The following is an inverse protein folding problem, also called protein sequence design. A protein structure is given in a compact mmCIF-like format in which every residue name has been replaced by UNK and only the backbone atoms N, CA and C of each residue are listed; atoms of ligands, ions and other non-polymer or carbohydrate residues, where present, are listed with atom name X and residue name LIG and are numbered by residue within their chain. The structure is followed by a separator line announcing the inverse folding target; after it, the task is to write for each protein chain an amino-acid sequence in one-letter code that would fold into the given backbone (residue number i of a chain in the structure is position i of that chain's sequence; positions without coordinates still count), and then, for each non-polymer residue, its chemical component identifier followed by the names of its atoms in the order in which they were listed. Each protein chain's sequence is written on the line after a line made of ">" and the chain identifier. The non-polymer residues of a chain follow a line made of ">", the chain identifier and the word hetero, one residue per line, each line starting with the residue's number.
data_IF_046920340807
#
_entry.id   IF_046920340807
#
_cell.length_a   1.000
_cell.length_b   1.000
_cell.length_c   1.000
_cell.angle_alpha   90.00
_cell.angle_beta   90.00
_cell.angle_gamma   90.00
#
_symmetry.space_group_name_H-M   'P 1'
#
loop_
_entity.id
_entity.type
_entity.pdbx_description
1 polymer ?
#
# COMPACT_ATOMS: atom_id res chain seq x y z
N UNK A 1 -61.36 19.88 -42.21
CA UNK A 1 -60.02 19.93 -41.74
C UNK A 1 -59.12 20.77 -42.06
N UNK A 2 -58.32 21.42 -41.28
CA UNK A 2 -57.85 23.09 -41.78
C UNK A 2 -56.29 22.72 -41.98
N UNK A 3 -56.35 22.87 -43.14
CA UNK A 3 -54.49 22.91 -43.47
C UNK A 3 -53.14 22.93 -42.56
N UNK A 4 -53.84 23.56 -41.50
CA UNK A 4 -52.51 24.31 -40.63
C UNK A 4 -52.90 22.94 -39.62
N UNK A 5 -53.75 22.06 -39.42
CA UNK A 5 -53.75 20.69 -38.49
C UNK A 5 -53.30 20.06 -39.26
N UNK A 6 -52.95 19.33 -40.52
CA UNK A 6 -52.56 18.63 -41.36
C UNK A 6 -50.88 19.04 -41.61
N UNK A 7 -50.16 20.12 -41.52
CA UNK A 7 -48.84 20.14 -41.08
C UNK A 7 -48.27 20.24 -39.92
N UNK A 8 -49.11 20.40 -38.50
CA UNK A 8 -48.59 20.25 -37.24
C UNK A 8 -49.02 18.95 -37.20
N UNK A 9 -49.37 17.85 -37.24
CA UNK A 9 -49.05 16.37 -37.48
C UNK A 9 -48.68 15.95 -38.26
N UNK A 10 -47.75 16.30 -39.22
CA UNK A 10 -47.03 15.82 -40.19
C UNK A 10 -45.47 16.17 -39.61
N UNK A 11 -45.33 17.34 -38.72
CA UNK A 11 -44.15 17.63 -37.79
C UNK A 11 -44.41 16.48 -37.39
N UNK A 12 -44.95 16.51 -36.39
CA UNK A 12 -45.28 15.57 -34.99
C UNK A 12 -44.43 14.45 -35.77
N UNK A 13 -44.90 13.97 -36.37
CA UNK A 13 -44.64 12.42 -36.67
C UNK A 13 -43.11 12.30 -37.16
N UNK A 14 -42.69 13.29 -37.79
CA UNK A 14 -41.27 13.36 -38.31
C UNK A 14 -40.61 14.04 -37.00
N UNK A 15 -40.93 14.53 -36.15
CA UNK A 15 -40.16 14.11 -34.78
C UNK A 15 -40.23 12.87 -33.96
N UNK A 16 -41.04 12.29 -34.06
CA UNK A 16 -41.34 11.09 -33.02
C UNK A 16 -40.61 10.35 -33.78
N UNK A 17 -40.43 9.97 -35.15
CA UNK A 17 -39.37 9.21 -35.88
C UNK A 17 -38.04 9.34 -35.91
N UNK A 18 -37.66 10.80 -35.52
CA UNK A 18 -36.21 11.06 -35.35
C UNK A 18 -36.21 10.75 -34.04
N UNK A 19 -36.89 10.18 -32.54
CA UNK A 19 -36.51 10.12 -31.87
C UNK A 19 -36.96 8.58 -31.60
N UNK A 20 -37.10 7.93 -31.99
CA UNK A 20 -37.47 6.38 -32.39
C UNK A 20 -36.27 6.09 -33.00
N UNK A 21 -35.84 6.82 -33.91
CA UNK A 21 -34.09 6.30 -34.41
C UNK A 21 -32.91 6.59 -33.60
N UNK A 22 -33.18 8.38 -32.93
CA UNK A 22 -32.09 7.95 -31.79
C UNK A 22 -32.01 7.14 -30.79
N UNK A 23 -33.28 6.85 -29.97
CA UNK A 23 -33.72 5.89 -28.62
C UNK A 23 -33.37 4.45 -29.41
N UNK A 24 -33.35 4.27 -30.85
CA UNK A 24 -33.16 2.71 -31.51
C UNK A 24 -31.85 2.36 -31.24
N UNK A 25 -30.96 3.72 -32.07
CA UNK A 25 -29.52 4.05 -31.76
C UNK A 25 -29.11 3.86 -30.60
N UNK A 26 -29.52 4.48 -29.41
CA UNK A 26 -28.46 4.10 -28.05
C UNK A 26 -28.52 2.71 -27.89
N UNK A 27 -29.80 1.97 -28.07
CA UNK A 27 -30.37 0.46 -27.90
C UNK A 27 -29.27 -0.12 -28.49
N UNK A 28 -28.83 -0.21 -29.68
CA UNK A 28 -27.68 -0.97 -30.35
C UNK A 28 -26.55 -0.50 -29.52
N UNK A 29 -25.96 0.68 -29.87
CA UNK A 29 -25.13 0.70 -29.44
C UNK A 29 -24.44 0.03 -27.59
N UNK A 30 -25.43 0.21 -26.80
CA UNK A 30 -25.18 -0.48 -25.71
C UNK A 30 -25.53 -2.29 -25.20
N UNK A 31 -26.26 -2.61 -26.24
CA UNK A 31 -26.52 -3.90 -26.48
C UNK A 31 -24.93 -4.54 -27.28
N UNK A 32 -24.51 -3.54 -28.08
CA UNK A 32 -23.49 -4.02 -28.47
C UNK A 32 -21.91 -3.85 -27.29
N UNK A 33 -22.37 -2.71 -26.61
CA UNK A 33 -20.86 -2.81 -25.14
C UNK A 33 -21.27 -4.05 -24.82
N UNK A 34 -22.51 -4.24 -24.44
CA UNK A 34 -22.50 -5.38 -22.98
C UNK A 34 -22.26 -6.73 -23.66
N UNK A 35 -22.70 -7.29 -25.32
CA UNK A 35 -21.77 -7.93 -25.89
C UNK A 35 -20.24 -8.09 -26.15
N UNK A 36 -19.41 -6.97 -25.77
CA UNK A 36 -18.10 -6.83 -26.05
C UNK A 36 -17.67 -6.92 -25.09
N UNK A 37 -18.39 -6.86 -23.57
CA UNK A 37 -17.95 -7.02 -22.48
C UNK A 37 -18.06 -8.57 -22.12
N UNK A 38 -19.04 -9.78 -22.80
CA UNK A 38 -19.07 -10.54 -22.28
C UNK A 38 -19.03 -11.52 -23.16
N UNK A 39 -17.93 -11.05 -24.30
CA UNK A 39 -17.07 -11.90 -25.84
C UNK A 39 -15.70 -11.62 -24.29
N UNK A 40 -15.00 -10.58 -24.24
CA UNK A 40 -13.92 -9.90 -23.92
C UNK A 40 -13.49 -11.40 -22.63
N UNK A 41 -14.39 -11.80 -21.84
CA UNK A 41 -14.29 -12.58 -20.77
C UNK A 41 -13.69 -14.22 -21.46
N UNK A 42 -14.71 -14.16 -22.61
CA UNK A 42 -13.81 -15.74 -23.13
C UNK A 42 -12.61 -15.15 -23.67
N UNK A 43 -11.96 -14.65 -23.90
CA UNK A 43 -10.18 -14.67 -24.63
C UNK A 43 -9.92 -14.92 -23.92
N UNK A 44 -9.95 -14.13 -21.98
CA UNK A 44 -8.85 -13.91 -21.25
C UNK A 44 -8.96 -15.42 -20.43
N UNK A 45 -9.53 -16.37 -20.87
CA UNK A 45 -9.53 -17.65 -20.41
C UNK A 45 -8.51 -18.44 -20.85
N UNK A 46 -7.87 -18.50 -21.77
CA UNK A 46 -6.63 -19.21 -22.90
C UNK A 46 -5.68 -19.23 -21.86
N UNK A 47 -5.32 -18.10 -21.66
CA UNK A 47 -3.95 -17.60 -19.86
C UNK A 47 -3.88 -18.65 -18.94
N UNK A 48 -5.70 -19.19 -18.67
CA UNK A 48 -5.95 -19.79 -16.98
C UNK A 48 -5.04 -21.29 -17.37
N UNK A 49 -4.94 -21.71 -18.11
CA UNK A 49 -3.96 -23.22 -17.99
C UNK A 49 -2.67 -23.74 -17.96
N UNK A 50 -2.22 -22.05 -17.93
CA UNK A 50 -0.60 -22.24 -17.67
C UNK A 50 -0.43 -21.26 -16.14
N UNK A 51 -1.49 -21.31 -15.65
CA UNK A 51 -1.61 -21.05 -14.42
C UNK A 51 -0.94 -22.26 -12.96
N UNK A 52 -1.98 -23.27 -13.74
CA UNK A 52 -1.97 -24.52 -12.80
C UNK A 52 -0.35 -25.32 -12.26
N UNK A 53 0.19 -25.39 -13.70
CA UNK A 53 1.66 -25.92 -13.24
C UNK A 53 2.59 -24.92 -12.62
N UNK A 54 1.95 -23.75 -13.20
CA UNK A 54 3.20 -22.51 -12.03
C UNK A 54 2.77 -22.45 -10.60
N UNK A 55 1.02 -22.81 -10.40
CA UNK A 55 0.63 -23.00 -8.83
C UNK A 55 1.37 -23.66 -8.34
N UNK A 56 1.30 -24.99 -9.30
CA UNK A 56 1.93 -26.20 -8.21
C UNK A 56 3.59 -26.19 -8.28
N UNK A 57 4.30 -25.20 -8.90
CA UNK A 57 5.67 -25.27 -8.60
C UNK A 57 6.18 -24.68 -7.25
N UNK A 58 5.08 -23.13 -7.52
CA UNK A 58 4.96 -22.48 -6.04
C UNK A 58 4.77 -23.17 -4.35
N UNK A 59 3.30 -24.06 -4.90
CA UNK A 59 3.09 -25.32 -3.64
C UNK A 59 3.84 -26.39 -3.57
N UNK A 60 5.01 -27.06 -4.57
CA UNK A 60 5.66 -27.93 -4.42
C UNK A 60 7.03 -27.53 -3.74
N UNK A 61 7.23 -26.12 -3.57
CA UNK A 61 8.48 -25.49 -2.80
C UNK A 61 8.02 -26.21 -1.39
N UNK A 62 9.41 -27.02 -1.39
CA UNK A 62 9.29 -27.87 0.26
C UNK A 62 8.99 -26.73 1.38
N UNK A 63 8.45 -26.91 2.60
CA UNK A 63 7.84 -25.33 3.33
C UNK A 63 9.13 -25.15 3.71
N UNK A 64 9.92 -24.17 3.17
CA UNK A 64 10.78 -23.57 4.27
C UNK A 64 10.60 -23.40 5.52
N UNK A 65 11.15 -24.88 5.83
CA UNK A 65 11.13 -24.60 7.43
C UNK A 65 11.45 -22.94 8.04
N UNK A 66 10.72 -22.30 8.42
CA UNK A 66 11.37 -21.50 9.06
C UNK A 66 11.11 -21.84 9.74
N UNK A 67 12.77 -21.82 10.68
CA UNK A 67 13.17 -21.75 12.09
C UNK A 67 11.72 -21.12 13.11
N UNK A 68 10.77 -22.07 13.60
CA UNK A 68 9.55 -21.90 14.27
C UNK A 68 10.20 -20.06 14.86
N UNK A 69 9.83 -18.93 14.36
CA UNK A 69 9.39 -18.26 15.06
C UNK A 69 9.73 -18.12 16.75
N UNK A 70 11.44 -18.40 17.04
CA UNK A 70 10.98 -19.00 18.17
C UNK A 70 10.07 -18.08 19.46
N UNK A 71 9.01 -19.03 19.72
CA UNK A 71 7.96 -18.27 20.88
C UNK A 71 8.32 -17.71 22.11
N UNK A 72 9.57 -17.33 21.63
CA UNK A 72 10.31 -16.79 23.12
C UNK A 72 9.19 -15.45 23.45
N UNK A 73 8.79 -15.76 24.67
CA UNK A 73 7.74 -15.24 25.88
C UNK A 73 8.60 -13.40 26.00
N UNK A 74 10.11 -13.12 25.16
CA UNK A 74 10.43 -12.47 25.45
C UNK A 74 10.87 -11.22 24.22
N UNK A 75 9.68 -11.60 23.47
CA UNK A 75 9.89 -10.49 22.23
C UNK A 75 9.10 -9.06 22.58
N UNK A 76 9.83 -7.85 22.44
CA UNK A 76 9.18 -6.79 22.67
C UNK A 76 8.05 -6.47 21.82
N UNK A 77 7.19 -5.64 23.14
CA UNK A 77 5.60 -5.60 23.36
C UNK A 77 5.45 -3.76 23.23
N UNK A 78 4.83 -3.21 22.53
CA UNK A 78 4.42 -2.12 22.10
C UNK A 78 3.70 -1.42 23.14
N UNK A 79 4.09 -0.51 23.70
CA UNK A 79 3.13 0.42 24.90
C UNK A 79 1.91 0.49 24.41
N UNK A 80 0.77 0.21 24.72
CA UNK A 80 -0.57 0.53 24.17
C UNK A 80 -0.82 1.95 24.50
N UNK A 81 -1.52 2.80 23.33
CA UNK A 81 -1.92 3.99 23.47
C UNK A 81 -2.98 4.14 24.35
N UNK A 82 -3.58 3.24 24.86
CA UNK A 82 -4.71 2.61 25.71
C UNK A 82 -4.31 3.53 27.15
N UNK A 83 -3.02 3.22 27.50
CA UNK A 83 -2.42 3.55 28.94
C UNK A 83 -1.62 4.73 29.04
N UNK A 84 -1.45 5.79 28.08
CA UNK A 84 -1.30 7.28 27.79
C UNK A 84 -1.99 7.76 28.18
N UNK A 85 -1.34 9.20 28.82
CA UNK A 85 -1.59 10.46 29.44
C UNK A 85 -2.65 10.65 28.26
N UNK A 86 -4.27 11.10 29.08
CA UNK A 86 -5.36 11.57 28.39
C UNK A 86 -5.06 12.95 27.49
N UNK A 87 -3.95 13.85 28.01
CA UNK A 87 -4.07 14.95 27.08
C UNK A 87 -2.96 14.50 25.55
N UNK A 88 -2.39 13.69 25.63
CA UNK A 88 -1.75 12.49 24.64
C UNK A 88 -2.95 11.74 23.52
N UNK A 89 -3.48 10.85 24.07
CA UNK A 89 -4.06 10.10 23.28
C UNK A 89 -4.28 10.47 22.13
N UNK A 90 -5.42 11.59 21.92
CA UNK A 90 -5.51 11.86 20.58
C UNK A 90 -4.95 12.15 19.36
N UNK A 91 -3.37 12.96 20.03
CA UNK A 91 -1.83 12.74 18.98
C UNK A 91 -1.73 11.52 18.94
N UNK A 92 -1.63 10.39 19.74
CA UNK A 92 -1.33 9.65 19.26
C UNK A 92 -1.71 8.60 18.68
N UNK A 93 -2.79 8.81 18.49
CA UNK A 93 -4.15 8.10 18.04
C UNK A 93 -4.18 8.23 16.43
N UNK A 94 -3.94 9.96 16.19
CA UNK A 94 -3.90 10.71 14.70
C UNK A 94 -2.68 9.89 14.36
N UNK A 95 -1.28 10.23 14.73
CA UNK A 95 0.18 9.04 14.39
C UNK A 95 -0.19 7.76 14.03
N UNK A 96 -1.12 6.99 14.43
CA UNK A 96 -0.87 6.15 13.96
C UNK A 96 -1.92 5.98 13.16
N UNK A 97 -3.24 6.45 12.66
CA UNK A 97 -4.09 6.73 11.90
C UNK A 97 -2.45 6.93 10.20
N UNK A 98 -2.51 7.99 10.45
CA UNK A 98 -1.20 8.51 9.40
C UNK A 98 0.02 7.66 9.41
N UNK A 99 0.16 6.55 10.21
CA UNK A 99 1.05 5.65 9.60
C UNK A 99 0.40 4.28 8.91
N UNK A 100 -0.68 4.27 9.21
CA UNK A 100 -1.69 2.81 8.99
C UNK A 100 -2.12 3.06 7.43
N UNK A 101 -2.63 4.52 7.12
CA UNK A 101 -3.23 5.25 6.39
C UNK A 101 -2.77 6.49 5.49
N UNK A 102 -1.35 6.45 5.57
CA UNK A 102 -0.63 7.39 4.72
C UNK A 102 -1.12 8.00 3.62
N UNK A 103 -1.81 6.91 2.98
CA UNK A 103 -1.70 7.53 1.41
C UNK A 103 -3.09 8.36 1.49
N UNK A 104 -4.26 7.93 2.50
CA UNK A 104 -5.28 8.87 2.62
C UNK A 104 -5.07 10.35 2.93
N UNK A 105 -3.97 10.18 3.42
CA UNK A 105 -3.84 11.79 4.27
C UNK A 105 -2.35 12.20 3.02
N UNK A 106 -1.41 11.93 2.56
CA UNK A 106 -1.04 12.06 1.69
C UNK A 106 -0.47 11.66 0.33
N UNK A 107 -1.32 10.43 -0.05
CA UNK A 107 -1.07 9.49 -1.51
C UNK A 107 -1.64 10.38 -2.49
N UNK A 108 -1.55 10.42 -3.90
CA UNK A 108 -2.37 11.25 -4.72
C UNK A 108 -3.34 12.12 -4.62
N UNK A 109 -4.15 11.35 -3.75
CA UNK A 109 -5.80 11.88 -3.61
C UNK A 109 -5.66 12.24 -2.42
N UNK A 110 -4.80 12.64 -1.43
CA UNK A 110 -4.52 12.79 -0.27
C UNK A 110 -5.51 13.95 0.40
N UNK A 111 -5.76 13.80 1.80
CA UNK A 111 -7.14 14.69 2.17
C UNK A 111 -6.14 15.73 3.07
N UNK A 112 -4.85 15.52 3.27
CA UNK A 112 -4.00 17.17 3.76
C UNK A 112 -2.80 17.40 2.20
N UNK A 113 -2.67 16.96 1.77
CA UNK A 113 -1.83 17.21 0.91
C UNK A 113 -1.15 15.88 -0.26
N UNK A 114 -0.70 16.11 -1.31
CA UNK A 114 0.10 15.20 -2.04
C UNK A 114 0.99 14.64 -2.19
N UNK A 115 1.78 14.29 -1.30
CA UNK A 115 2.92 14.44 -1.37
C UNK A 115 3.57 12.96 -1.57
N UNK A 116 3.35 11.62 -1.83
CA UNK A 116 3.68 10.29 -1.93
C UNK A 116 3.22 9.68 -2.88
N UNK A 117 3.63 8.58 -2.91
CA UNK A 117 3.36 7.60 -4.63
C UNK A 117 1.99 6.37 -3.83
N UNK A 118 1.36 6.90 -2.77
CA UNK A 118 0.05 6.30 -2.50
C UNK A 118 0.40 4.79 -1.69
N UNK A 119 1.57 4.40 -1.35
CA UNK A 119 2.11 4.11 0.04
C UNK A 119 1.77 4.02 1.34
N UNK A 120 1.24 3.31 2.58
CA UNK A 120 1.53 3.81 3.55
C UNK A 120 2.94 3.05 4.65
N UNK A 121 3.32 3.78 5.50
CA UNK A 121 3.96 3.72 6.33
C UNK A 121 3.95 2.08 6.93
N UNK A 122 2.98 1.66 7.09
CA UNK A 122 2.74 0.10 7.81
C UNK A 122 2.99 -1.02 6.31
N UNK A 123 2.95 -0.49 5.61
CA UNK A 123 3.41 -1.79 4.33
C UNK A 123 4.52 -2.55 4.50
N UNK A 124 5.96 -1.30 5.00
CA UNK A 124 7.02 -1.78 5.82
C UNK A 124 7.33 -1.69 7.10
N UNK A 125 6.25 -1.19 7.78
CA UNK A 125 6.09 -0.62 9.30
C UNK A 125 4.96 -1.48 9.46
N UNK A 126 5.49 -3.21 9.73
CA UNK A 126 4.24 -3.94 9.96
C UNK A 126 3.46 -3.78 11.41
N UNK A 127 1.67 -3.83 11.60
CA UNK A 127 0.83 -3.44 12.34
C UNK A 127 1.44 -2.28 13.04
N UNK A 128 1.19 -1.03 12.10
CA UNK A 128 1.23 0.59 12.62
C UNK A 128 3.00 0.47 13.29
N UNK A 129 3.47 -0.57 12.90
CA UNK A 129 5.19 -0.64 13.24
C UNK A 129 5.24 -1.31 14.99
N UNK A 130 4.31 -1.72 14.92
CA UNK A 130 4.07 -2.72 16.27
C UNK A 130 4.99 -4.13 16.15
N UNK A 131 4.75 -4.98 15.21
CA UNK A 131 5.07 -6.36 14.62
C UNK A 131 6.44 -6.80 15.04
N UNK A 132 6.96 -6.89 15.82
CA UNK A 132 8.54 -8.24 15.72
C UNK A 132 8.38 -8.47 14.60
N UNK A 133 9.67 -8.77 14.48
CA UNK A 133 10.36 -8.54 13.21
C UNK A 133 9.44 -8.14 11.77
N UNK A 134 8.35 -7.00 12.02
CA UNK A 134 7.78 -6.35 11.24
C UNK A 134 8.93 -5.28 10.55
N UNK A 135 9.79 -4.86 11.07
CA UNK A 135 10.44 -3.63 10.84
C UNK A 135 9.95 -2.63 12.10
N UNK A 136 9.55 -2.60 12.83
CA UNK A 136 9.11 -2.12 14.53
C UNK A 136 9.85 -1.12 14.74
N UNK A 137 9.10 0.13 15.75
CA UNK A 137 9.34 1.01 16.08
C UNK A 137 9.79 0.99 17.56
N UNK A 138 9.78 -0.13 18.02
CA UNK A 138 10.87 -0.37 19.07
C UNK A 138 12.32 0.19 19.67
N UNK A 139 13.16 0.00 19.15
CA UNK A 139 14.44 0.49 19.10
C UNK A 139 14.37 1.92 18.50
N UNK A 140 13.45 2.75 18.65
CA UNK A 140 13.30 3.96 17.78
C UNK A 140 13.55 5.02 18.58
N UNK A 141 13.02 4.97 19.83
CA UNK A 141 12.87 6.06 21.16
C UNK A 141 14.59 5.94 21.97
N UNK A 142 14.89 4.65 21.86
CA UNK A 142 15.91 4.66 22.48
C UNK A 142 17.14 4.21 21.56
N UNK A 143 17.13 4.45 20.40
CA UNK A 143 19.01 4.47 19.77
C UNK A 143 18.70 5.99 18.66
N UNK A 144 17.61 6.82 18.67
CA UNK A 144 17.73 8.03 18.34
C UNK A 144 18.43 9.02 19.46
N UNK A 145 18.60 10.20 18.69
CA UNK A 145 19.32 10.20 17.52
C UNK A 145 20.71 9.71 17.48
N UNK A 146 21.12 8.74 16.24
CA UNK A 146 22.30 8.39 15.78
C UNK A 146 23.13 8.28 14.50
N UNK A 147 23.98 8.26 14.66
CA UNK A 147 24.93 7.90 13.40
C UNK A 147 24.29 7.28 12.46
N UNK A 148 24.25 7.73 10.75
CA UNK A 148 23.34 7.33 9.53
C UNK A 148 24.48 6.97 8.67
N UNK A 149 24.93 6.03 8.07
CA UNK A 149 25.91 5.79 7.35
C UNK A 149 25.64 6.40 5.94
N UNK A 150 24.56 6.30 5.51
CA UNK A 150 24.08 6.62 4.61
C UNK A 150 23.76 8.41 4.08
N UNK A 151 23.85 8.96 5.11
CA UNK A 151 23.90 10.94 5.16
C UNK A 151 24.94 10.78 5.67
N UNK A 152 25.92 10.15 6.30
CA UNK A 152 27.27 10.41 7.24
C UNK A 152 27.13 11.00 8.44
N UNK A 153 25.89 11.54 8.65
CA UNK A 153 25.45 12.94 9.67
C UNK A 153 24.55 11.84 11.22
N UNK A 154 24.93 12.54 12.01
CA UNK A 154 23.87 12.29 13.36
C UNK A 154 22.30 12.73 12.43
N UNK A 155 21.64 11.68 12.38
CA UNK A 155 19.89 11.92 12.39
C UNK A 155 19.16 11.99 13.68
N UNK A 156 18.06 12.75 13.70
CA UNK A 156 17.32 12.24 14.45
C UNK A 156 15.97 11.79 13.99
N UNK A 157 15.02 11.83 14.99
CA UNK A 157 13.53 11.00 14.42
C UNK A 157 13.10 11.87 13.20
N UNK A 158 12.61 13.04 13.07
CA UNK A 158 12.47 13.49 12.48
C UNK A 158 12.52 13.67 10.67
N UNK A 159 14.34 13.53 11.19
CA UNK A 159 15.12 13.89 9.83
C UNK A 159 14.90 12.63 8.92
N UNK A 160 14.72 11.19 10.02
CA UNK A 160 14.40 9.61 9.45
C UNK A 160 12.89 9.70 9.32
N UNK A 161 12.17 10.09 9.50
CA UNK A 161 10.87 9.87 9.03
C UNK A 161 10.87 10.75 7.55
N UNK A 162 11.75 11.98 7.74
CA UNK A 162 11.18 13.04 6.35
C UNK A 162 12.29 11.70 5.30
N UNK A 163 13.49 10.99 5.61
CA UNK A 163 13.92 10.04 4.86
C UNK A 163 12.61 8.90 4.14
N UNK A 164 12.17 8.49 4.84
CA UNK A 164 10.92 7.52 4.39
C UNK A 164 9.84 8.04 3.44
N UNK A 165 9.66 9.51 4.03
CA UNK A 165 8.81 10.11 2.95
C UNK A 165 9.70 10.24 1.66
N UNK A 166 10.73 10.57 1.30
CA UNK A 166 11.21 10.90 0.44
C UNK A 166 12.00 10.03 -0.64
N UNK A 167 11.87 8.63 0.16
CA UNK A 167 12.81 7.64 -0.77
C UNK A 167 11.62 6.75 -0.48
N UNK A 168 11.08 6.28 -0.26
CA UNK A 168 10.18 4.94 0.45
C UNK A 168 8.87 5.40 -0.38
N UNK A 169 8.52 6.65 0.11
CA UNK A 169 7.51 6.92 -0.98
C UNK A 169 6.79 7.77 -1.63
N UNK A 170 8.44 8.07 -2.34
CA UNK A 170 8.75 9.10 -3.52
C UNK A 170 8.39 10.30 -3.37
N UNK A 171 8.41 10.77 -2.07
CA UNK A 171 7.56 11.99 -2.23
C UNK A 171 8.00 13.33 -1.56
N UNK A 172 7.41 13.97 -0.55
CA UNK A 172 8.13 14.85 0.00
C UNK A 172 7.53 14.81 1.45
N UNK A 173 8.24 15.11 2.30
CA UNK A 173 7.96 14.77 3.89
C UNK A 173 6.93 15.99 4.75
N UNK A 174 6.58 16.09 5.05
CA UNK A 174 5.04 17.13 6.13
C UNK A 174 6.24 18.24 7.00
N UNK A 175 6.03 19.17 7.19
CA UNK A 175 6.99 19.89 7.88
C UNK A 175 6.85 19.65 8.68
N UNK A 176 8.55 20.16 9.91
CA UNK A 176 8.63 19.58 10.99
C UNK A 176 7.95 21.22 11.79
N UNK A 177 6.99 20.57 13.03
CA UNK A 177 6.17 21.45 13.60
C UNK A 177 4.82 21.32 13.04
N UNK A 178 4.67 20.77 12.12
CA UNK A 178 3.20 20.32 11.28
C UNK A 178 2.82 19.20 12.12
N UNK A 179 1.21 19.44 12.40
CA UNK A 179 0.33 18.63 13.26
C UNK A 179 0.67 17.28 13.05
N UNK A 180 0.94 17.26 11.92
CA UNK A 180 1.10 15.40 11.14
C UNK A 180 2.45 14.81 11.26
N UNK A 181 3.49 15.50 11.26
CA UNK A 181 4.80 15.44 11.66
C UNK A 181 4.86 15.15 13.07
N UNK A 182 4.46 16.26 13.68
CA UNK A 182 4.41 15.96 15.42
C UNK A 182 3.63 15.05 15.53
N UNK A 183 2.26 13.99 15.23
CA UNK A 183 1.65 13.20 15.98
C UNK A 183 2.72 11.93 14.99
N UNK A 184 3.28 11.65 14.28
CA UNK A 184 4.14 10.84 13.38
C UNK A 184 5.04 10.42 14.54
N UNK A 185 5.72 11.38 14.56
CA UNK A 185 6.72 11.50 15.90
C UNK A 185 6.91 11.03 17.21
N UNK A 186 5.55 11.60 17.54
CA UNK A 186 5.02 11.50 18.82
C UNK A 186 4.52 9.54 19.07
N UNK A 187 3.45 9.05 17.97
CA UNK A 187 3.59 7.61 17.99
C UNK A 187 4.55 6.79 18.05
N UNK A 188 5.26 7.42 17.32
CA UNK A 188 6.69 6.43 16.71
C UNK A 188 7.74 6.36 18.23
N UNK A 189 7.97 7.10 18.78
CA UNK A 189 8.84 7.37 19.57
C UNK A 189 8.01 6.86 21.16
N UNK A 190 6.36 7.00 21.67
CA UNK A 190 5.16 6.31 22.42
C UNK A 190 5.54 5.04 22.38
N UNK A 191 4.83 4.04 21.37
CA UNK A 191 5.27 2.51 21.41
C UNK A 191 6.70 2.27 21.48
N UNK A 192 7.81 2.76 21.50
CA UNK A 192 9.02 2.58 21.64
C UNK A 192 9.79 2.97 23.55
N UNK A 193 9.23 3.35 23.89
CA UNK A 193 9.38 4.47 24.99
C UNK A 193 9.77 3.35 26.44
N UNK A 194 8.98 1.90 26.24
CA UNK A 194 9.36 0.93 27.39
C UNK A 194 11.15 0.20 26.82
N UNK A 195 11.36 0.51 25.91
CA UNK A 195 13.08 0.33 25.50
C UNK A 195 13.97 0.57 26.24
N UNK A 196 14.84 0.98 27.25
CA UNK A 196 15.90 1.47 27.89
C UNK A 196 17.17 2.43 26.84
N UNK A 197 17.16 3.41 26.95
CA UNK A 197 17.84 3.84 26.67
C UNK A 197 19.48 3.80 25.60
N UNK A 198 19.79 3.64 24.43
CA UNK A 198 20.92 2.48 23.86
C UNK A 198 20.67 1.53 23.56
N UNK A 199 19.31 0.49 24.06
CA UNK A 199 18.98 -0.88 23.87
C UNK A 199 18.48 -0.83 22.86
N UNK A 200 18.17 -2.27 21.84
CA UNK A 200 17.28 -2.13 20.87
C UNK A 200 16.45 -3.35 21.77
N UNK A 201 15.04 -3.05 21.07
CA UNK A 201 13.70 -4.22 21.28
C UNK A 201 14.27 -5.44 20.91
N UNK A 202 14.15 -6.40 21.28
CA UNK A 202 14.01 -8.15 20.86
C UNK A 202 12.73 -8.17 20.01
N UNK A 203 13.50 -8.83 18.55
CA UNK A 203 12.05 -8.95 17.79
C UNK A 203 12.42 -7.16 17.01
N UNK A 204 13.32 -6.43 16.67
CA UNK A 204 13.94 -5.20 15.73
C UNK A 204 14.15 -5.71 14.70
N UNK A 205 13.99 -4.84 13.65
CA UNK A 205 14.23 -5.18 12.44
C UNK A 205 13.33 -5.64 11.35
N UNK A 206 14.15 -6.75 10.59
CA UNK A 206 13.36 -7.90 10.10
C UNK A 206 14.26 -8.83 10.30
N UNK A 207 13.54 -10.40 10.09
CA UNK A 207 14.01 -11.67 10.39
C UNK A 207 14.92 -11.89 9.43
N UNK A 208 16.38 -12.10 9.68
CA UNK A 208 17.18 -12.48 8.98
C UNK A 208 17.50 -13.99 8.49
N UNK A 209 17.07 -14.84 8.20
CA UNK A 209 17.21 -15.74 6.61
C UNK A 209 18.71 -16.09 7.06
N UNK A 210 19.02 -17.34 7.33
CA UNK A 210 19.78 -18.22 7.17
C UNK A 210 20.53 -17.94 5.43
N UNK A 211 21.53 -18.37 5.26
CA UNK A 211 22.28 -18.01 3.55
C UNK A 211 21.80 -19.74 3.46
N UNK A 212 21.09 -20.03 2.08
CA UNK A 212 20.72 -21.28 1.69
C UNK A 212 22.19 -22.25 1.27
N UNK A 213 21.79 -23.51 1.56
CA UNK A 213 23.20 -24.12 1.31
C UNK A 213 23.45 -25.02 -0.17
N UNK A 214 22.00 -24.13 -1.14
CA UNK A 214 22.19 -23.77 -2.47
C UNK A 214 22.60 -22.86 -3.09
N UNK A 215 23.07 -22.67 -4.26
CA UNK A 215 22.87 -21.78 -5.46
C UNK A 215 21.41 -21.20 -5.71
N UNK A 216 21.06 -20.04 -6.68
CA UNK A 216 19.95 -19.50 -6.34
C UNK A 216 19.81 -20.08 -7.54
N UNK A 217 18.15 -20.21 -7.97
CA UNK A 217 17.55 -20.50 -9.57
C UNK A 217 16.78 -19.68 -9.81
N UNK A 218 17.41 -19.47 -11.09
CA UNK A 218 17.35 -17.83 -11.81
C UNK A 218 15.79 -18.31 -12.31
N UNK A 219 15.18 -19.62 -12.81
CA UNK A 219 14.45 -19.73 -13.18
C UNK A 219 13.07 -20.11 -12.77
N UNK A 220 13.11 -20.69 -11.02
CA UNK A 220 11.89 -20.45 -10.48
C UNK A 220 12.06 -18.74 -9.44
N UNK A 221 13.29 -18.33 -9.71
CA UNK A 221 12.98 -16.80 -8.97
C UNK A 221 12.55 -15.85 -10.45
N UNK A 222 12.17 -16.04 -11.34
CA UNK A 222 11.58 -15.65 -12.69
C UNK A 222 10.13 -15.60 -12.46
N UNK A 223 10.01 -16.90 -12.38
CA UNK A 223 8.18 -17.06 -12.02
C UNK A 223 7.66 -16.70 -10.60
N UNK A 224 8.57 -16.55 -9.48
CA UNK A 224 7.85 -16.04 -8.27
C UNK A 224 8.33 -14.63 -8.13
N UNK A 225 8.85 -14.18 -8.96
CA UNK A 225 9.29 -12.78 -9.19
C UNK A 225 7.74 -11.93 -9.87
N UNK A 226 7.04 -12.78 -11.02
CA UNK A 226 6.16 -12.76 -11.64
C UNK A 226 4.93 -12.36 -10.72
N UNK A 227 4.70 -13.31 -10.09
CA UNK A 227 3.92 -13.86 -9.19
C UNK A 227 3.82 -13.12 -8.03
N UNK A 228 4.52 -12.50 -7.18
CA UNK A 228 4.87 -12.00 -6.24
C UNK A 228 5.13 -10.37 -6.06
N UNK A 229 5.98 -10.53 -7.34
CA UNK A 229 7.05 -8.78 -7.01
C UNK A 229 6.38 -7.66 -8.18
N UNK A 230 5.73 -8.01 -9.49
CA UNK A 230 5.87 -7.65 -10.40
C UNK A 230 4.62 -6.42 -10.37
N UNK A 231 3.67 -6.34 -9.80
CA UNK A 231 2.74 -5.64 -8.64
C UNK A 231 3.11 -4.18 -8.42
N UNK A 232 4.45 -4.19 -7.65
CA UNK A 232 4.93 -3.04 -7.03
C UNK A 232 6.40 -2.99 -8.19
N UNK A 233 7.07 -3.90 -8.47
CA UNK A 233 8.68 -3.44 -9.09
C UNK A 233 8.50 -3.75 -10.80
N UNK A 234 7.01 -3.69 -11.54
CA UNK A 234 7.09 -3.71 -12.95
C UNK A 234 7.99 -4.98 -13.38
N UNK A 235 7.61 -5.67 -14.59
CA UNK A 235 8.31 -6.75 -15.18
C UNK A 235 9.65 -6.86 -15.40
N UNK A 236 9.97 -5.56 -15.53
CA UNK A 236 11.21 -5.13 -15.96
C UNK A 236 12.28 -4.38 -14.65
N UNK A 237 11.93 -4.34 -13.77
CA UNK A 237 12.30 -3.48 -12.10
C UNK A 237 12.53 -2.49 -11.38
N UNK A 238 11.74 -1.55 -12.61
CA UNK A 238 12.05 -0.56 -12.92
C UNK A 238 11.49 0.33 -11.46
N UNK A 239 10.19 -0.33 -11.32
CA UNK A 239 8.88 0.16 -10.12
C UNK A 239 8.25 0.72 -10.73
N UNK A 240 7.53 1.47 -9.39
CA UNK A 240 6.60 2.29 -10.31
C UNK A 240 6.60 3.98 -9.78
N UNK A 241 7.28 4.75 -10.70
CA UNK A 241 7.19 6.33 -10.73
C UNK A 241 5.85 6.90 -10.27
#
# INVERSE_FOLDING_TARGET
>A
MDLNSQKDIDKLIKQINALLWTVGGILTVVVVMVLLIFVGDDMSNEDSQNSGADRALIDSAAPVNHPSLDESSDLWVADDIANAPEGKKAQLEYGKELIVNTAKYFGPKGSVAHLTNGMNCQNCHLNAGTQPYGNNYGSVASTYPKYRGRSGAIEDIYKRVADCFERSLNGVAPKVGSKEMEAIVSYINYVGNNVKKGDKAKGSGIYELALLDRAADPAKGKILYAAKCVSCHQADGSGMM
#
